data_IF_503800837218
#
_entry.id   IF_503800837218
#
_cell.length_a   1.000
_cell.length_b   1.000
_cell.length_c   1.000
_cell.angle_alpha   90.00
_cell.angle_beta   90.00
_cell.angle_gamma   90.00
#
_symmetry.space_group_name_H-M   'P 1'
#
loop_
_entity.id
_entity.type
_entity.pdbx_description
1 polymer ?
#
# COMPACT_ATOMS: atom_id res chain seq x y z
N UNK A 1 9.93 -4.82 19.36
CA UNK A 1 11.02 -4.80 18.77
C UNK A 1 12.71 -5.57 19.18
N UNK A 2 12.20 -6.21 20.50
CA UNK A 2 13.88 -6.74 21.84
C UNK A 2 13.62 -7.98 20.75
N UNK A 3 12.88 -9.29 20.11
CA UNK A 3 13.36 -10.18 19.60
C UNK A 3 13.50 -9.65 18.11
N UNK A 4 13.76 -8.79 17.38
CA UNK A 4 13.81 -8.56 16.30
C UNK A 4 15.31 -7.68 16.14
N UNK A 5 15.71 -7.61 17.42
CA UNK A 5 16.89 -6.64 17.21
C UNK A 5 17.90 -7.93 17.76
N UNK A 6 17.49 -8.89 18.43
CA UNK A 6 17.93 -9.86 18.91
C UNK A 6 18.78 -10.74 17.95
N UNK A 7 17.30 -10.85 16.84
CA UNK A 7 17.49 -11.77 15.51
C UNK A 7 18.35 -11.20 14.66
N UNK A 8 18.49 -9.77 14.06
CA UNK A 8 19.52 -8.87 13.60
C UNK A 8 20.83 -9.58 14.04
N UNK A 9 21.11 -9.12 15.25
CA UNK A 9 22.56 -9.39 15.73
C UNK A 9 23.17 -11.09 15.79
N UNK A 10 22.18 -11.77 16.21
CA UNK A 10 22.54 -13.35 15.99
C UNK A 10 22.74 -13.48 14.27
N UNK A 11 22.15 -13.35 13.67
CA UNK A 11 21.61 -13.81 12.36
C UNK A 11 22.61 -13.14 11.36
N UNK A 12 23.06 -11.52 11.47
CA UNK A 12 23.60 -10.68 10.38
C UNK A 12 24.47 -9.92 11.08
N UNK A 13 25.63 -10.11 12.16
CA UNK A 13 26.32 -9.59 12.89
C UNK A 13 26.07 -8.01 13.45
N UNK A 14 24.86 -7.50 13.34
CA UNK A 14 24.89 -5.78 13.18
C UNK A 14 25.06 -5.59 14.82
N UNK A 15 25.97 -4.77 14.73
CA UNK A 15 26.19 -3.70 16.08
C UNK A 15 25.20 -3.26 17.02
N UNK A 16 25.35 -3.61 18.45
CA UNK A 16 24.41 -3.05 19.58
C UNK A 16 24.17 -1.31 19.00
N UNK A 17 25.50 -0.50 18.63
CA UNK A 17 25.75 0.49 18.51
C UNK A 17 24.34 1.24 17.14
N UNK A 18 24.22 0.05 16.23
CA UNK A 18 23.13 0.74 14.91
C UNK A 18 22.01 0.45 15.01
N UNK A 19 21.98 -1.01 15.99
CA UNK A 19 20.65 -1.16 16.82
C UNK A 19 20.06 0.15 17.14
N UNK A 20 20.68 0.44 18.57
CA UNK A 20 20.03 1.59 19.05
C UNK A 20 19.87 2.85 18.14
N UNK A 21 21.02 3.44 17.28
CA UNK A 21 20.56 4.70 16.23
C UNK A 21 19.60 4.24 15.38
N UNK A 22 18.95 3.06 14.57
CA UNK A 22 18.14 2.46 14.21
C UNK A 22 16.89 2.91 15.06
N UNK A 23 16.48 2.41 16.39
CA UNK A 23 15.53 2.79 17.33
C UNK A 23 15.10 4.34 17.10
N UNK A 24 16.42 5.04 17.59
CA UNK A 24 16.25 6.51 17.36
C UNK A 24 16.02 7.15 16.72
N UNK A 25 16.46 6.66 15.27
CA UNK A 25 15.68 7.00 14.07
C UNK A 25 14.52 6.89 13.73
N UNK A 26 13.87 5.50 14.10
CA UNK A 26 12.52 5.28 13.84
C UNK A 26 11.83 6.20 15.27
N UNK A 27 12.40 6.22 16.34
CA UNK A 27 11.39 7.19 17.29
C UNK A 27 11.15 8.61 17.03
N UNK A 28 12.58 9.33 16.02
CA UNK A 28 12.10 10.83 15.18
C UNK A 28 10.91 10.64 14.08
N UNK A 29 11.27 9.61 13.64
CA UNK A 29 10.64 9.59 12.54
C UNK A 29 9.03 9.39 12.86
N UNK A 30 8.78 8.90 13.94
CA UNK A 30 7.35 8.62 14.17
C UNK A 30 5.88 9.29 13.74
N UNK A 31 6.16 10.57 14.34
CA UNK A 31 5.38 11.86 13.80
C UNK A 31 5.29 12.11 12.54
N UNK A 32 5.93 11.77 11.78
CA UNK A 32 5.99 11.81 10.24
C UNK A 32 5.29 10.62 9.45
N UNK A 33 5.67 9.55 10.67
CA UNK A 33 4.84 8.21 9.69
C UNK A 33 3.35 8.10 10.13
N UNK A 34 2.82 8.81 11.08
CA UNK A 34 1.58 8.90 11.83
C UNK A 34 0.80 9.96 10.61
N UNK A 35 1.70 10.46 10.37
CA UNK A 35 0.59 12.01 9.12
C UNK A 35 0.71 10.81 7.56
N UNK A 36 1.88 10.22 7.35
CA UNK A 36 2.01 9.53 6.17
C UNK A 36 0.27 8.37 6.11
N UNK A 37 0.58 7.45 7.49
CA UNK A 37 -0.45 6.63 7.76
C UNK A 37 -2.15 7.25 7.67
N UNK A 38 -1.81 8.57 8.58
CA UNK A 38 -3.46 9.06 7.73
C UNK A 38 -3.36 9.44 6.32
N UNK A 39 -2.91 9.56 5.98
CA UNK A 39 -3.10 10.20 4.26
C UNK A 39 -3.19 9.10 3.72
N UNK A 40 -2.58 7.86 4.17
CA UNK A 40 -2.25 6.80 3.73
C UNK A 40 -4.19 5.97 3.53
N UNK A 41 -4.56 6.49 4.99
CA UNK A 41 -5.75 5.37 5.25
C UNK A 41 -6.70 5.94 4.54
N UNK A 42 -7.04 7.79 4.25
CA UNK A 42 -7.89 8.20 3.65
C UNK A 42 -7.92 7.71 2.26
N UNK A 43 -6.67 7.61 1.44
CA UNK A 43 -6.67 7.51 0.33
C UNK A 43 -7.06 6.11 0.29
N UNK A 44 -6.71 5.11 0.58
CA UNK A 44 -7.23 3.72 0.76
C UNK A 44 -8.85 3.51 0.91
N UNK A 45 -9.51 4.20 1.58
CA UNK A 45 -11.10 4.49 1.80
C UNK A 45 -11.65 4.97 0.25
N UNK A 46 -11.01 6.05 -0.53
CA UNK A 46 -11.30 6.63 -1.40
C UNK A 46 -11.55 5.82 -2.78
N UNK A 47 -9.95 5.06 -2.80
CA UNK A 47 -10.13 3.88 -4.15
C UNK A 47 -11.23 2.98 -3.72
N UNK A 48 -11.38 2.44 -2.36
CA UNK A 48 -12.06 0.99 -2.06
C UNK A 48 -13.47 1.39 -2.69
N UNK A 49 -13.99 3.16 -2.30
CA UNK A 49 -15.48 3.95 -2.49
C UNK A 49 -15.58 3.69 -4.07
N UNK A 50 -14.24 4.68 -4.93
CA UNK A 50 -14.54 4.75 -6.49
C UNK A 50 -14.73 3.11 -6.77
N UNK A 51 -14.50 1.73 -6.36
CA UNK A 51 -14.38 0.68 -6.85
C UNK A 51 -15.68 0.28 -6.36
N UNK A 52 -16.65 0.46 -5.46
CA UNK A 52 -17.98 0.13 -5.07
C UNK A 52 -18.89 1.27 -6.26
N UNK A 53 -18.32 2.74 -6.05
CA UNK A 53 -19.23 3.55 -7.33
C UNK A 53 -19.11 3.23 -8.69
N UNK A 54 -18.24 2.53 -9.43
CA UNK A 54 -18.05 2.22 -10.45
C UNK A 54 -18.65 0.66 -10.73
N UNK A 55 -18.93 0.04 -9.54
CA UNK A 55 -19.73 -1.41 -9.59
C UNK A 55 -18.79 -2.51 -10.28
N UNK A 56 -17.32 -2.63 -9.82
CA UNK A 56 -16.69 -3.16 -10.54
C UNK A 56 -16.84 -4.51 -9.35
N UNK A 57 -16.89 -5.90 -10.13
CA UNK A 57 -17.26 -6.84 -10.18
C UNK A 57 -15.74 -8.25 -10.83
N UNK A 58 -15.91 -9.30 -10.21
CA UNK A 58 -15.03 -10.51 -10.79
C UNK A 58 -15.61 -10.10 -12.78
N UNK A 59 -16.36 -10.02 -13.07
CA UNK A 59 -16.76 -9.75 -14.50
C UNK A 59 -15.82 -8.90 -15.37
N UNK A 60 -15.79 -8.01 -14.64
CA UNK A 60 -14.58 -6.84 -14.83
C UNK A 60 -13.22 -7.31 -14.90
N UNK A 61 -12.69 -8.63 -14.46
CA UNK A 61 -11.22 -8.70 -14.19
C UNK A 61 -10.71 -9.69 -15.22
N UNK A 62 -11.79 -10.05 -16.47
CA UNK A 62 -11.58 -11.56 -17.31
C UNK A 62 -10.46 -10.76 -18.50
N UNK A 63 -9.84 -10.95 -19.12
CA UNK A 63 -8.97 -10.92 -20.27
C UNK A 63 -9.31 -10.38 -21.46
N UNK A 64 -8.92 -9.74 -21.96
CA UNK A 64 -9.52 -9.19 -23.23
C UNK A 64 -8.95 -9.92 -24.06
N UNK A 65 -9.05 -10.15 -25.61
CA UNK A 65 -8.22 -10.90 -26.87
C UNK A 65 -8.64 -9.71 -28.21
N UNK A 66 -7.59 -9.62 -29.08
CA UNK A 66 -8.06 -8.96 -30.31
C UNK A 66 -7.42 -7.63 -30.04
N UNK A 67 -8.82 -6.90 -30.58
CA UNK A 67 -8.80 -5.08 -30.63
C UNK A 67 -8.85 -4.79 -29.51
N UNK A 68 -9.75 -5.38 -28.53
CA UNK A 68 -10.77 -4.93 -27.46
C UNK A 68 -11.32 -3.89 -27.74
N UNK A 69 -12.80 -3.97 -28.30
CA UNK A 69 -13.64 -3.33 -28.64
C UNK A 69 -14.80 -3.75 -27.41
N UNK A 70 -15.34 -3.01 -27.09
CA UNK A 70 -16.28 -3.25 -25.76
C UNK A 70 -15.35 -3.62 -24.35
N UNK A 71 -14.37 -3.48 -23.99
CA UNK A 71 -13.59 -4.02 -23.19
C UNK A 71 -14.62 -3.83 -21.75
N UNK A 72 -15.42 -4.19 -20.92
CA UNK A 72 -15.78 -3.81 -19.66
C UNK A 72 -14.68 -3.70 -18.45
N UNK A 73 -13.58 -4.54 -18.58
CA UNK A 73 -12.25 -4.59 -17.47
C UNK A 73 -11.77 -2.63 -17.93
N UNK A 74 -11.22 -2.11 -19.00
CA UNK A 74 -10.98 -0.93 -19.17
C UNK A 74 -12.02 -0.58 -18.37
N UNK A 75 -13.05 0.26 -19.92
CA UNK A 75 -14.04 0.99 -19.18
C UNK A 75 -14.34 1.24 -17.50
N UNK A 76 -14.78 -0.26 -16.85
CA UNK A 76 -14.79 0.07 -15.73
C UNK A 76 -13.41 0.85 -14.66
N UNK A 77 -12.43 0.83 -14.92
CA UNK A 77 -11.72 0.88 -14.87
C UNK A 77 -10.88 2.94 -15.05
N UNK A 78 -11.22 2.86 -16.04
CA UNK A 78 -11.77 4.45 -16.74
C UNK A 78 -12.92 4.72 -15.79
N UNK A 79 -13.65 4.54 -15.52
CA UNK A 79 -14.56 5.01 -14.54
C UNK A 79 -14.18 4.89 -13.24
N UNK A 80 -13.50 3.78 -12.42
CA UNK A 80 -12.84 4.04 -11.00
C UNK A 80 -11.60 5.42 -10.89
N UNK A 81 -10.90 5.70 -11.90
CA UNK A 81 -10.17 6.76 -12.02
C UNK A 81 -10.53 7.72 -11.90
N UNK A 82 -11.84 7.98 -12.69
CA UNK A 82 -13.15 9.43 -13.10
C UNK A 82 -12.96 9.39 -11.46
N UNK A 83 -13.77 8.57 -10.76
CA UNK A 83 -14.21 8.78 -9.47
C UNK A 83 -12.94 9.12 -8.21
N UNK A 84 -11.71 8.61 -8.11
CA UNK A 84 -10.59 8.92 -6.99
C UNK A 84 -10.20 10.37 -7.73
#
# INVERSE_FOLDING_TARGET
MQQFIEYLKSNYSISSRVCGLAEEAEQMAKNVYEQIEEVAKINQARVLQAFQQAGITEYQLWDGTGYGYSDSGREGLEEVYSFT
#
